data_IF_800247570599
#
_entry.id   IF_800247570599
#
_cell.length_a   1.000
_cell.length_b   1.000
_cell.length_c   1.000
_cell.angle_alpha   90.00
_cell.angle_beta   90.00
_cell.angle_gamma   90.00
#
_symmetry.space_group_name_H-M   'P 1'
#
loop_
_entity.id
_entity.type
_entity.pdbx_description
1 polymer ?
#
# COMPACT_ATOMS: atom_id res chain seq x y z
N UNK A 1 38.42 -3.52 -17.58
CA UNK A 1 39.42 -3.00 -16.26
C UNK A 1 38.73 -1.37 -16.24
N UNK A 2 38.14 -1.12 -15.09
CA UNK A 2 38.13 0.46 -15.24
C UNK A 2 37.05 0.76 -14.71
N UNK A 3 37.06 0.42 -13.25
CA UNK A 3 36.05 0.55 -11.79
C UNK A 3 35.50 2.12 -11.62
N UNK A 4 34.58 2.37 -12.16
CA UNK A 4 33.86 3.54 -11.73
C UNK A 4 33.53 3.75 -10.35
N UNK A 5 33.67 4.97 -9.47
CA UNK A 5 33.84 4.94 -8.00
C UNK A 5 32.98 5.57 -7.32
N UNK A 6 32.62 4.46 -6.12
CA UNK A 6 31.70 4.56 -5.07
C UNK A 6 32.22 6.38 -4.31
N UNK A 7 31.12 7.02 -4.35
CA UNK A 7 31.12 8.44 -3.04
C UNK A 7 31.71 10.03 -3.50
N UNK A 8 31.26 10.87 -3.40
CA UNK A 8 31.63 11.86 -3.11
C UNK A 8 29.88 12.63 -3.25
N UNK A 9 29.31 13.08 -2.10
CA UNK A 9 28.40 14.41 -1.50
C UNK A 9 29.15 15.05 -0.67
N UNK A 10 29.71 15.96 -0.70
CA UNK A 10 30.14 16.70 0.50
C UNK A 10 29.95 18.23 0.06
N UNK A 11 29.17 18.72 1.26
CA UNK A 11 28.51 19.79 1.51
C UNK A 11 29.29 20.87 0.86
N UNK A 12 28.53 22.20 0.48
CA UNK A 12 28.69 23.09 0.56
C UNK A 12 27.54 24.12 0.00
N UNK A 13 26.56 24.75 0.87
CA UNK A 13 26.96 25.67 2.13
C UNK A 13 26.63 27.12 1.45
N UNK A 14 25.69 28.00 1.63
CA UNK A 14 25.27 29.18 0.91
C UNK A 14 23.84 29.45 1.81
N UNK A 15 23.77 29.92 3.30
CA UNK A 15 23.15 30.64 3.95
C UNK A 15 21.69 31.14 3.10
N UNK A 16 20.51 30.99 3.85
CA UNK A 16 19.71 31.81 4.34
C UNK A 16 19.26 31.09 5.75
N UNK A 17 19.62 31.89 6.56
CA UNK A 17 19.31 31.58 8.09
C UNK A 17 17.84 31.57 8.12
N UNK A 18 16.81 30.61 7.72
CA UNK A 18 15.54 30.75 8.53
C UNK A 18 16.01 30.09 10.01
N UNK A 19 15.76 30.38 10.86
CA UNK A 19 16.11 29.58 11.91
C UNK A 19 14.13 29.10 12.26
N UNK A 20 14.72 27.71 11.59
CA UNK A 20 13.37 26.81 12.38
C UNK A 20 13.39 26.73 13.51
N UNK A 21 12.97 27.19 14.42
CA UNK A 21 12.70 26.91 15.92
C UNK A 21 12.31 25.22 15.35
N UNK A 22 13.18 24.62 16.38
CA UNK A 22 12.89 23.05 16.73
C UNK A 22 11.76 23.17 17.61
N UNK A 23 10.26 23.58 16.60
CA UNK A 23 9.05 23.37 17.24
C UNK A 23 9.15 22.10 17.15
N UNK A 24 8.53 21.09 18.32
CA UNK A 24 7.64 20.28 18.19
C UNK A 24 6.63 20.59 17.19
N UNK A 25 6.57 19.61 15.92
CA UNK A 25 5.05 19.75 15.04
C UNK A 25 4.14 19.70 15.99
N UNK A 26 3.62 20.18 16.49
CA UNK A 26 2.63 20.50 17.32
C UNK A 26 1.36 20.02 16.37
N UNK A 27 1.08 18.47 16.89
CA UNK A 27 -0.54 17.67 16.51
C UNK A 27 -0.79 19.11 16.15
N UNK A 28 -1.63 19.43 15.27
CA UNK A 28 -2.66 20.80 14.99
C UNK A 28 -3.75 20.39 15.46
N UNK A 29 -4.09 20.16 16.89
CA UNK A 29 -5.08 19.95 17.40
C UNK A 29 -6.07 21.03 16.94
N UNK A 30 -6.98 21.11 15.63
CA UNK A 30 -7.73 21.88 15.35
C UNK A 30 -9.04 20.99 15.49
N UNK A 31 -9.40 21.11 16.47
CA UNK A 31 -11.16 21.12 17.01
C UNK A 31 -11.70 19.62 16.00
N UNK A 32 -11.47 18.79 16.75
CA UNK A 32 -12.83 17.93 16.85
C UNK A 32 -12.89 17.53 18.06
N UNK A 33 -14.40 17.74 18.40
CA UNK A 33 -15.01 17.43 19.98
C UNK A 33 -14.11 15.95 20.33
N UNK A 34 -13.49 15.57 21.02
CA UNK A 34 -12.22 14.93 21.27
C UNK A 34 -12.70 13.22 21.06
N UNK A 35 -11.95 12.75 20.63
CA UNK A 35 -11.92 11.08 20.45
C UNK A 35 -10.70 10.67 20.86
N UNK A 36 -10.95 9.45 21.50
CA UNK A 36 -10.46 8.60 22.24
C UNK A 36 -9.97 6.84 21.57
N UNK A 37 -8.79 6.40 21.50
CA UNK A 37 -8.98 4.70 21.85
C UNK A 37 -8.53 4.12 23.31
N UNK A 38 -9.51 3.80 23.76
CA UNK A 38 -9.52 3.46 25.65
C UNK A 38 -9.43 1.70 25.67
N UNK A 39 -8.25 1.66 26.06
CA UNK A 39 -8.25 0.18 26.46
C UNK A 39 -9.45 -0.55 27.35
N UNK A 40 -10.33 -1.31 27.23
CA UNK A 40 -11.61 -1.80 28.06
C UNK A 40 -11.39 -3.15 29.36
N UNK A 41 -9.67 -3.58 28.82
CA UNK A 41 -9.68 -5.18 29.79
C UNK A 41 -9.85 -4.91 30.93
N UNK A 42 -9.73 -3.51 31.69
CA UNK A 42 -9.81 -3.05 33.29
C UNK A 42 -10.76 -2.71 33.59
N UNK A 43 -11.66 -2.16 32.64
CA UNK A 43 -12.49 -0.89 32.57
C UNK A 43 -13.28 -1.41 33.64
N UNK A 44 -13.95 -0.56 34.61
CA UNK A 44 -15.48 -1.04 35.60
C UNK A 44 -16.52 -0.85 34.63
N UNK A 45 -17.60 -1.74 35.56
CA UNK A 45 -19.10 -1.47 34.31
C UNK A 45 -19.54 0.21 34.43
N UNK A 46 -20.01 0.27 33.36
CA UNK A 46 -20.12 1.61 32.68
C UNK A 46 -19.22 3.04 33.14
N UNK A 47 -17.89 2.57 32.76
CA UNK A 47 -16.65 3.32 32.81
C UNK A 47 -16.71 4.04 31.76
N UNK A 48 -17.65 3.40 30.27
CA UNK A 48 -17.85 4.45 29.14
C UNK A 48 -19.55 5.21 29.03
N UNK A 49 -20.05 4.96 30.19
CA UNK A 49 -21.22 5.83 30.06
C UNK A 49 -21.46 7.24 30.18
N UNK A 50 -20.36 8.47 30.10
CA UNK A 50 -20.40 9.54 30.19
C UNK A 50 -19.51 9.61 28.55
N UNK A 51 -19.26 8.66 27.97
CA UNK A 51 -19.24 9.21 26.13
C UNK A 51 -19.81 8.53 25.05
N UNK A 52 -19.92 9.12 23.88
CA UNK A 52 -20.51 8.37 22.78
C UNK A 52 -19.30 7.39 22.79
N UNK A 53 -20.14 6.13 22.26
CA UNK A 53 -18.82 4.66 21.83
C UNK A 53 -19.03 5.07 19.96
N UNK A 54 -18.01 5.22 19.46
CA UNK A 54 -17.95 5.51 18.28
C UNK A 54 -17.27 4.13 17.24
N UNK A 55 -16.86 3.44 17.91
CA UNK A 55 -16.50 1.50 17.81
C UNK A 55 -16.65 0.83 19.01
N UNK A 56 -16.91 -0.23 18.85
CA UNK A 56 -17.21 -0.87 20.35
C UNK A 56 -16.38 -2.21 19.20
N UNK A 57 -15.00 -1.96 20.19
CA UNK A 57 -14.15 -3.43 19.82
C UNK A 57 -13.89 -4.62 20.22
N UNK A 58 -14.77 -4.82 21.26
CA UNK A 58 -15.00 -5.87 22.19
C UNK A 58 -14.07 -7.33 21.67
N UNK A 59 -14.14 -7.39 20.41
CA UNK A 59 -13.15 -8.87 20.08
C UNK A 59 -11.88 -8.37 20.17
N UNK A 60 -11.19 -7.16 20.50
CA UNK A 60 -9.58 -6.76 21.16
C UNK A 60 -9.60 -6.18 22.23
N UNK A 61 -10.85 -5.63 23.37
CA UNK A 61 -10.79 -5.07 24.55
C UNK A 61 -10.12 -3.50 23.81
N UNK A 62 -11.14 -3.14 22.86
CA UNK A 62 -10.78 -1.60 22.17
C UNK A 62 -11.98 -0.94 22.55
N UNK A 63 -12.09 0.06 23.22
CA UNK A 63 -13.19 0.99 22.43
C UNK A 63 -13.04 2.64 21.99
N UNK A 64 -13.41 2.82 20.49
CA UNK A 64 -13.12 3.68 19.87
C UNK A 64 -14.36 5.08 20.48
N UNK A 65 -14.39 5.92 21.25
CA UNK A 65 -14.98 7.24 21.62
C UNK A 65 -14.98 8.35 21.82
N UNK A 66 -16.37 8.94 22.06
CA UNK A 66 -15.81 10.52 21.54
C UNK A 66 -16.53 11.23 23.38
N UNK A 67 -15.89 12.20 23.42
CA UNK A 67 -16.35 12.52 24.63
C UNK A 67 -15.00 13.62 25.45
N UNK A 68 -15.14 14.03 26.57
CA UNK A 68 -13.80 15.25 27.35
C UNK A 68 -13.17 13.73 27.43
N UNK A 69 -11.47 14.26 27.88
CA UNK A 69 -10.49 13.36 28.90
C UNK A 69 -11.16 13.30 29.99
N UNK A 70 -12.00 14.10 30.56
CA UNK A 70 -11.97 14.24 32.44
C UNK A 70 -13.66 13.31 32.43
N UNK A 71 -13.71 12.61 31.52
CA UNK A 71 -15.00 11.81 31.36
C UNK A 71 -14.24 10.57 31.17
N UNK A 72 -12.83 9.73 30.83
CA UNK A 72 -12.10 8.94 30.98
C UNK A 72 -11.67 8.78 32.62
N UNK A 73 -11.49 9.72 33.19
CA UNK A 73 -11.05 9.28 34.18
C UNK A 73 -11.24 8.05 34.88
N UNK A 74 -9.75 7.27 35.24
CA UNK A 74 -9.83 6.21 35.65
C UNK A 74 -9.95 4.98 34.41
N UNK A 75 -9.96 4.86 33.09
CA UNK A 75 -9.69 3.83 32.36
C UNK A 75 -8.05 4.44 31.04
N UNK A 76 -7.55 3.39 31.39
CA UNK A 76 -5.93 3.76 30.00
C UNK A 76 -6.62 3.71 28.55
N UNK A 77 -6.31 5.41 28.17
CA UNK A 77 -7.25 6.07 27.26
C UNK A 77 -6.09 6.73 26.50
N UNK A 78 -6.21 7.10 24.89
CA UNK A 78 -5.27 8.31 24.47
C UNK A 78 -5.86 8.63 23.42
N UNK A 79 -5.51 10.10 22.98
CA UNK A 79 -6.05 10.67 21.88
C UNK A 79 -6.25 9.74 20.34
N UNK A 80 -7.16 9.76 19.84
CA UNK A 80 -7.30 8.50 18.91
C UNK A 80 -5.96 10.11 17.91
N UNK A 81 -5.37 8.89 17.25
CA UNK A 81 -3.96 9.83 16.02
C UNK A 81 -4.88 9.20 14.66
N UNK A 82 -4.61 11.15 14.00
CA UNK A 82 -5.26 11.29 12.80
C UNK A 82 -3.72 10.92 11.85
N UNK A 83 -4.21 10.09 10.93
CA UNK A 83 -2.88 9.82 10.07
C UNK A 83 -3.52 10.55 8.70
N UNK A 84 -2.49 11.10 7.99
CA UNK A 84 -2.12 11.75 6.80
C UNK A 84 -2.11 10.85 5.74
N UNK A 85 -3.05 11.13 4.78
CA UNK A 85 -2.94 10.56 3.00
C UNK A 85 -2.09 11.13 2.74
N UNK A 86 -1.38 11.16 1.91
CA UNK A 86 -0.24 12.42 0.89
C UNK A 86 -0.92 12.32 -0.24
N UNK A 87 -1.82 12.89 -0.39
CA UNK A 87 -2.94 12.56 -1.65
C UNK A 87 -2.89 14.38 -2.52
N UNK A 88 -2.16 15.28 -2.42
CA UNK A 88 -2.12 16.10 -3.08
C UNK A 88 -0.71 16.90 -4.22
N UNK A 89 -0.41 16.40 -5.30
CA UNK A 89 0.53 16.94 -5.45
C UNK A 89 0.51 18.44 -5.54
N UNK A 90 1.63 18.64 -4.53
CA UNK A 90 1.65 20.27 -4.45
C UNK A 90 2.76 20.68 -2.96
N UNK A 91 2.87 19.28 -1.81
CA UNK A 91 3.13 19.97 -0.69
C UNK A 91 3.54 18.51 0.41
N UNK A 92 3.52 16.97 -0.46
CA UNK A 92 3.81 16.40 0.22
C UNK A 92 4.86 15.06 0.27
N UNK A 93 5.79 14.45 0.59
CA UNK A 93 6.60 13.29 0.99
C UNK A 93 7.03 12.95 -0.88
N UNK A 94 7.58 12.04 -0.62
CA UNK A 94 8.75 11.38 -1.76
C UNK A 94 7.70 10.08 -2.38
N UNK A 95 6.60 9.80 -1.86
CA UNK A 95 5.48 9.37 -2.98
C UNK A 95 4.89 10.52 -4.42
N UNK A 96 5.21 9.75 -5.02
CA UNK A 96 5.48 10.47 -6.64
C UNK A 96 3.80 10.09 -7.34
N UNK A 97 2.76 10.85 -7.57
CA UNK A 97 1.63 10.66 -8.33
C UNK A 97 1.99 11.72 -9.54
N UNK A 98 1.07 11.38 -10.79
CA UNK A 98 1.48 12.09 -11.89
C UNK A 98 -0.51 12.28 -12.27
N UNK A 99 -1.08 13.09 -12.10
CA UNK A 99 -2.04 13.04 -12.97
C UNK A 99 -2.32 13.29 -14.45
N UNK A 100 -1.77 12.58 -15.13
CA UNK A 100 -2.09 12.28 -16.73
C UNK A 100 -2.48 11.32 -17.06
N UNK A 101 -4.13 11.03 -16.69
CA UNK A 101 -4.86 10.28 -17.66
C UNK A 101 -4.21 9.02 -18.68
N UNK A 102 -4.03 7.76 -18.38
CA UNK A 102 -3.12 6.78 -19.23
C UNK A 102 -3.89 7.40 -20.79
N UNK A 103 -3.36 7.97 -21.30
CA UNK A 103 -4.19 7.92 -22.91
C UNK A 103 -4.36 6.52 -23.16
N UNK A 104 -4.97 6.27 -24.48
CA UNK A 104 -5.07 4.95 -24.58
C UNK A 104 -3.36 4.52 -24.97
N UNK A 105 -2.68 3.30 -25.75
CA UNK A 105 -1.77 2.72 -25.67
C UNK A 105 -1.48 3.66 -26.93
N UNK A 106 0.15 4.01 -27.17
CA UNK A 106 0.24 4.91 -28.46
C UNK A 106 0.48 4.05 -29.69
N UNK A 107 -0.44 5.00 -30.72
CA UNK A 107 -1.18 4.14 -32.12
C UNK A 107 -0.21 3.04 -32.56
N UNK A 108 1.20 3.08 -32.13
CA UNK A 108 2.29 1.68 -32.66
C UNK A 108 2.66 0.88 -31.38
N UNK A 109 1.65 -0.08 -31.03
CA UNK A 109 1.50 -0.88 -30.61
C UNK A 109 1.67 -2.15 -31.66
N UNK A 110 3.22 -2.88 -31.90
CA UNK A 110 3.85 -3.69 -32.87
C UNK A 110 3.11 -5.23 -32.87
N UNK A 111 2.82 -5.80 -33.76
CA UNK A 111 2.05 -7.25 -33.95
C UNK A 111 2.32 -8.33 -33.00
N UNK A 112 2.76 -8.40 -32.22
CA UNK A 112 3.37 -9.05 -31.30
C UNK A 112 2.23 -9.96 -31.06
N UNK A 113 2.13 -11.57 -30.57
CA UNK A 113 1.13 -11.80 -29.30
C UNK A 113 1.37 -11.45 -28.24
N UNK A 114 -0.48 -11.08 -28.32
CA UNK A 114 -0.49 -10.05 -26.76
C UNK A 114 -0.83 -11.30 -25.58
N UNK A 115 0.21 -11.08 -24.49
CA UNK A 115 -0.33 -11.77 -23.29
C UNK A 115 -2.19 -12.09 -22.95
N UNK A 116 -2.58 -10.88 -23.05
CA UNK A 116 -3.93 -10.37 -22.78
C UNK A 116 -4.17 -9.49 -23.80
N UNK A 117 -5.96 -9.17 -23.88
CA UNK A 117 -6.46 -8.27 -24.58
C UNK A 117 -6.19 -6.61 -23.82
N UNK A 118 -6.39 -6.19 -23.15
CA UNK A 118 -5.87 -5.63 -22.39
C UNK A 118 -5.27 -4.52 -22.66
N UNK A 119 -5.78 -3.63 -22.82
CA UNK A 119 -4.90 -1.99 -23.99
C UNK A 119 -3.76 -1.74 -23.06
N UNK A 120 -3.75 -1.92 -21.89
CA UNK A 120 -2.44 -0.91 -20.91
C UNK A 120 -1.61 -1.81 -20.46
N UNK A 121 -1.89 -3.08 -20.68
CA UNK A 121 -0.76 -4.23 -19.87
C UNK A 121 0.60 -4.15 -20.09
N UNK A 122 0.67 -3.57 -21.70
CA UNK A 122 2.10 -3.62 -22.32
C UNK A 122 2.76 -1.79 -21.24
N UNK A 123 1.92 -1.82 -20.33
CA UNK A 123 2.50 -0.13 -19.99
C UNK A 123 2.51 -0.19 -18.42
N UNK A 124 2.41 -1.72 -17.66
CA UNK A 124 2.46 -2.17 -16.23
C UNK A 124 3.72 -3.25 -16.23
N UNK A 125 4.97 -2.50 -15.98
CA UNK A 125 6.34 -3.09 -15.89
C UNK A 125 6.47 -4.32 -14.76
N UNK A 126 5.33 -3.55 -13.73
CA UNK A 126 5.31 -4.28 -12.19
C UNK A 126 4.63 -6.16 -12.77
N UNK A 127 3.34 -5.61 -13.37
CA UNK A 127 2.99 -6.99 -13.78
C UNK A 127 3.36 -7.86 -14.97
N UNK A 128 4.47 -7.25 -15.69
CA UNK A 128 5.93 -7.87 -16.53
C UNK A 128 6.42 -8.37 -16.10
N UNK A 129 6.90 -7.58 -15.06
CA UNK A 129 8.08 -7.75 -14.12
C UNK A 129 7.99 -9.82 -13.45
N UNK A 130 6.93 -9.92 -12.71
CA UNK A 130 6.20 -10.85 -11.99
C UNK A 130 5.56 -11.50 -12.95
N UNK A 131 5.61 -11.77 -14.09
CA UNK A 131 5.39 -12.54 -15.00
C UNK A 131 3.91 -12.91 -14.70
N UNK A 132 2.97 -11.76 -14.34
CA UNK A 132 1.44 -12.22 -14.15
C UNK A 132 0.57 -12.86 -14.84
N UNK A 133 0.68 -12.70 -16.27
CA UNK A 133 -0.21 -13.44 -17.38
C UNK A 133 0.03 -14.95 -17.42
N UNK A 134 1.23 -15.65 -16.94
CA UNK A 134 1.48 -16.57 -16.68
C UNK A 134 1.29 -17.48 -15.62
N UNK A 135 1.15 -16.79 -14.83
CA UNK A 135 0.74 -17.33 -13.40
C UNK A 135 -1.04 -17.31 -13.27
N UNK A 136 -1.60 -16.37 -13.99
CA UNK A 136 -2.81 -16.75 -14.69
C UNK A 136 -3.12 -17.65 -15.22
N UNK A 137 -2.59 -18.60 -15.45
CA UNK A 137 -2.81 -19.86 -16.28
C UNK A 137 -3.13 -20.95 -15.34
N UNK A 138 -2.78 -20.67 -14.31
CA UNK A 138 -2.78 -21.68 -13.14
C UNK A 138 -3.98 -21.66 -11.89
N UNK A 139 -3.53 -20.17 -11.81
CA UNK A 139 -4.99 -19.40 -10.80
C UNK A 139 -5.35 -18.08 -11.41
N UNK A 140 -6.57 -17.41 -10.89
CA UNK A 140 -6.77 -16.03 -10.95
C UNK A 140 -7.24 -15.74 -9.91
N UNK A 141 -7.04 -16.58 -8.21
CA UNK A 141 -7.31 -15.97 -6.97
C UNK A 141 -9.19 -16.18 -6.96
N UNK A 142 -9.51 -17.38 -7.50
CA UNK A 142 -10.75 -17.20 -7.69
C UNK A 142 -11.23 -17.94 -5.88
N UNK A 143 -12.00 -17.59 -5.76
CA UNK A 143 -12.75 -17.96 -4.30
C UNK A 143 -11.91 -17.61 -2.88
N UNK A 144 -11.27 -16.48 -3.32
CA UNK A 144 -10.35 -15.62 -2.27
C UNK A 144 -10.92 -14.36 -2.17
N UNK A 145 -11.03 -13.42 -1.21
CA UNK A 145 -11.17 -12.24 -0.82
C UNK A 145 -9.98 -11.11 -0.21
N UNK A 146 -9.97 -9.90 -0.54
CA UNK A 146 -8.64 -9.03 -0.65
C UNK A 146 -9.74 -8.03 -0.09
N UNK A 147 -9.49 -7.24 1.14
CA UNK A 147 -9.86 -6.24 1.91
C UNK A 147 -8.97 -5.31 1.79
N UNK A 148 -9.48 -3.93 0.92
CA UNK A 148 -8.25 -2.83 0.66
C UNK A 148 -8.85 -1.70 1.96
N UNK A 149 -8.19 -1.46 3.20
CA UNK A 149 -8.47 -0.78 4.18
C UNK A 149 -7.47 0.84 3.49
N UNK A 150 -8.47 1.39 2.64
CA UNK A 150 -7.82 2.51 2.11
C UNK A 150 -8.76 3.72 2.21
N UNK A 151 -8.71 4.72 1.38
CA UNK A 151 -9.88 5.98 0.62
C UNK A 151 -11.16 5.31 -0.02
N UNK A 152 -11.00 4.34 0.04
CA UNK A 152 -12.61 4.04 -0.83
C UNK A 152 -12.35 3.09 -1.77
N UNK A 153 -13.41 2.39 -2.19
CA UNK A 153 -12.96 2.07 -4.00
C UNK A 153 -13.92 2.58 -5.10
N UNK A 154 -13.80 2.88 -6.21
CA UNK A 154 -14.62 3.85 -7.09
C UNK A 154 -16.03 2.37 -7.08
N UNK A 155 -16.46 2.39 -6.77
CA UNK A 155 -18.02 1.49 -7.64
C UNK A 155 -18.22 1.92 -8.84
N UNK A 156 -18.46 0.91 -9.79
CA UNK A 156 -18.68 0.64 -11.14
C UNK A 156 -17.79 1.18 -12.19
N UNK A 157 -16.40 1.15 -11.25
CA UNK A 157 -15.04 0.89 -12.31
C UNK A 157 -15.08 0.37 -12.88
N UNK A 158 -14.92 0.11 -14.55
CA UNK A 158 -15.01 -1.17 -15.17
C UNK A 158 -14.20 -2.40 -15.21
N UNK A 159 -13.00 -2.16 -14.24
CA UNK A 159 -12.18 -2.76 -14.65
C UNK A 159 -12.21 -3.03 -12.83
N UNK A 160 -13.13 -2.99 -12.04
CA UNK A 160 -12.92 -3.45 -10.60
C UNK A 160 -15.02 -4.26 -10.71
N UNK A 161 -14.60 -5.25 -11.56
CA UNK A 161 -15.93 -6.25 -11.61
C UNK A 161 -15.98 -6.95 -10.32
N UNK A 162 -15.20 -7.45 -9.59
CA UNK A 162 -15.17 -8.19 -8.35
C UNK A 162 -14.93 -7.35 -6.96
N UNK A 163 -15.49 -6.48 -7.21
CA UNK A 163 -15.75 -5.57 -5.83
C UNK A 163 -17.34 -5.83 -5.44
N UNK A 164 -17.24 -6.39 -4.17
CA UNK A 164 -17.90 -6.95 -3.40
C UNK A 164 -18.95 -5.60 -2.85
N UNK A 165 -19.80 -5.49 -2.76
CA UNK A 165 -20.35 -3.46 -2.69
C UNK A 165 -20.93 -4.16 -1.36
N UNK A 166 -21.45 -5.24 -0.95
CA UNK A 166 -22.43 -6.10 0.40
C UNK A 166 -21.66 -6.31 1.23
N UNK A 167 -20.43 -6.23 1.54
CA UNK A 167 -19.12 -6.27 2.24
C UNK A 167 -18.52 -5.30 2.55
N UNK A 168 -18.55 -4.35 1.56
CA UNK A 168 -17.78 -3.30 1.83
C UNK A 168 -18.70 -2.12 2.40
N UNK A 169 -17.77 -1.65 3.68
CA UNK A 169 -18.07 -0.19 4.39
C UNK A 169 -17.27 0.89 5.02
N UNK A 170 -17.41 2.07 5.07
CA UNK A 170 -17.34 3.17 6.11
C UNK A 170 -17.12 2.82 7.45
N UNK A 171 -15.68 2.93 7.89
CA UNK A 171 -15.23 3.66 9.18
C UNK A 171 -15.31 4.86 9.62
N UNK A 172 -15.61 5.89 8.08
CA UNK A 172 -15.32 7.10 9.30
C UNK A 172 -16.82 7.19 9.76
N UNK A 173 -16.72 8.72 10.48
CA UNK A 173 -17.57 8.66 10.95
C UNK A 173 -18.64 10.41 10.33
N UNK A 174 -18.10 10.04 9.06
CA UNK A 174 -18.65 11.36 7.91
C UNK A 174 -20.20 10.83 7.31
N UNK A 175 -20.90 9.48 7.78
CA UNK A 175 -21.79 9.68 7.51
C UNK A 175 -22.11 9.20 5.99
N UNK A 176 -21.32 8.93 5.09
CA UNK A 176 -21.23 8.19 3.99
C UNK A 176 -20.92 6.68 3.38
N UNK A 177 -21.13 6.28 2.63
CA UNK A 177 -20.76 5.10 2.12
C UNK A 177 -19.00 4.51 2.11
N UNK A 178 -19.21 3.33 1.55
CA UNK A 178 -17.89 3.21 1.49
C UNK A 178 -16.34 3.53 -0.06
N UNK A 179 -17.56 4.15 -0.94
CA UNK A 179 -16.78 4.76 -2.05
C UNK A 179 -15.96 5.76 -1.26
N UNK A 180 -15.32 6.09 -2.21
CA UNK A 180 -14.62 7.38 -2.35
C UNK A 180 -14.80 9.07 -2.57
N UNK A 181 -14.46 9.53 -1.80
CA UNK A 181 -14.65 11.25 -1.41
C UNK A 181 -13.55 12.46 -2.11
N UNK A 182 -12.31 11.87 -1.68
CA UNK A 182 -11.64 12.84 -2.36
C UNK A 182 -10.29 12.42 -2.94
N UNK A 183 -9.87 10.98 -2.58
CA UNK A 183 -8.91 10.40 -2.98
C UNK A 183 -9.00 9.24 -3.86
N UNK A 184 -8.63 8.93 -5.06
CA UNK A 184 -8.32 7.43 -5.76
C UNK A 184 -7.30 6.71 -5.38
N UNK A 185 -6.38 6.86 -4.04
CA UNK A 185 -5.58 5.95 -3.64
C UNK A 185 -6.18 4.26 -3.63
N UNK A 186 -7.00 4.45 -2.95
CA UNK A 186 -7.58 2.91 -2.74
C UNK A 186 -8.20 2.42 -3.45
N UNK A 187 -8.50 2.94 -4.57
CA UNK A 187 -9.54 2.91 -6.21
C UNK A 187 -7.98 2.23 -6.76
N UNK A 188 -6.23 2.88 -7.02
CA UNK A 188 -5.74 2.63 -7.36
C UNK A 188 -5.09 0.82 -6.96
N UNK A 189 -4.85 1.14 -5.42
CA UNK A 189 -5.11 -0.14 -4.88
C UNK A 189 -5.12 -1.55 -5.17
N UNK A 190 -6.79 -1.37 -5.17
CA UNK A 190 -7.89 -2.10 -5.54
C UNK A 190 -6.94 -3.17 -6.82
N UNK A 191 -6.93 -1.71 -8.19
CA UNK A 191 -6.80 -1.98 -9.41
C UNK A 191 -5.20 -3.66 -9.31
N UNK A 192 -4.56 -3.02 -8.62
CA UNK A 192 -3.19 -3.70 -8.42
C UNK A 192 -4.08 -4.95 -8.03
N UNK A 193 -4.28 -5.21 -7.16
CA UNK A 193 -4.62 -6.59 -6.58
C UNK A 193 -5.96 -7.00 -7.51
N UNK A 194 -6.44 -6.66 -8.16
CA UNK A 194 -7.43 -6.94 -8.88
C UNK A 194 -7.89 -6.66 -9.91
N UNK A 195 -7.26 -5.74 -10.67
CA UNK A 195 -8.46 -5.47 -12.12
C UNK A 195 -8.61 -6.40 -13.07
N UNK A 196 -9.44 -6.37 -13.65
CA UNK A 196 -10.53 -7.73 -14.44
C UNK A 196 -9.50 -7.74 -15.40
N UNK A 197 -9.15 -8.38 -15.83
CA UNK A 197 -8.13 -9.07 -17.09
C UNK A 197 -9.09 -9.63 -18.10
N UNK A 198 -8.65 -9.63 -19.03
CA UNK A 198 -8.89 -10.15 -20.26
C UNK A 198 -10.27 -9.58 -20.87
N UNK A 199 -10.83 -8.14 -20.29
CA UNK A 199 -12.22 -7.47 -20.62
C UNK A 199 -11.98 -6.91 -21.81
N UNK A 200 -10.99 -6.51 -22.31
CA UNK A 200 -10.50 -5.93 -23.64
C UNK A 200 -10.27 -3.96 -23.08
N UNK A 201 -10.45 -3.79 -21.69
CA UNK A 201 -10.18 -2.59 -21.30
C UNK A 201 -9.03 -2.79 -20.22
N UNK A 202 -8.84 -0.90 -19.69
CA UNK A 202 -7.63 -1.13 -18.92
C UNK A 202 -6.79 -1.72 -18.70
N UNK A 203 -6.05 -2.31 -17.13
CA UNK A 203 -4.96 -2.61 -17.06
C UNK A 203 -5.28 -4.67 -16.57
N UNK A 204 -3.99 -5.22 -16.13
CA UNK A 204 -4.63 -6.19 -15.65
C UNK A 204 -3.81 -6.46 -13.91
N UNK A 205 -4.90 -6.80 -13.21
CA UNK A 205 -4.56 -7.28 -11.48
C UNK A 205 -3.62 -8.36 -11.39
N UNK A 206 -3.11 -8.58 -10.25
CA UNK A 206 -2.19 -9.67 -10.10
C UNK A 206 -2.84 -11.01 -9.59
N UNK A 207 -4.19 -10.88 -8.93
CA UNK A 207 -4.95 -11.82 -8.82
C UNK A 207 -6.84 -11.14 -9.17
N UNK A 208 -6.85 -11.54 -10.38
CA UNK A 208 -8.27 -10.91 -11.00
C UNK A 208 -9.52 -11.55 -10.53
N UNK A 209 -9.51 -13.03 -10.22
CA UNK A 209 -10.16 -13.73 -9.80
C UNK A 209 -10.95 -13.65 -8.26
N UNK A 210 -10.01 -12.73 -7.51
CA UNK A 210 -10.33 -12.58 -5.92
C UNK A 210 -11.64 -11.33 -5.74
N UNK A 211 -12.54 -11.42 -5.04
CA UNK A 211 -13.20 -10.82 -4.63
C UNK A 211 -12.45 -9.36 -3.75
N UNK A 212 -12.79 -8.13 -3.70
CA UNK A 212 -12.66 -6.94 -3.53
C UNK A 212 -13.58 -6.95 -2.15
N UNK A 213 -13.36 -6.31 -1.06
CA UNK A 213 -14.12 -5.33 -0.09
C UNK A 213 -13.17 -3.76 -0.12
N UNK A 214 -13.84 -3.07 0.02
CA UNK A 214 -13.82 -1.93 0.12
C UNK A 214 -13.99 -1.36 1.60
N UNK A 215 -12.95 -1.01 2.60
CA UNK A 215 -12.97 -0.89 3.85
C UNK A 215 -12.63 0.71 3.92
N UNK A 216 -13.44 2.08 4.14
CA UNK A 216 -13.37 3.05 3.71
C UNK A 216 -12.86 3.53 5.42
N UNK A 217 -11.29 3.59 5.51
CA UNK A 217 -11.19 4.58 6.49
C UNK A 217 -10.43 5.99 6.47
N UNK A 218 -10.56 6.82 5.44
CA UNK A 218 -10.01 8.18 4.93
C UNK A 218 -11.41 9.19 5.25
N UNK A 219 -11.25 10.29 5.31
CA UNK A 219 -12.92 10.88 5.29
C UNK A 219 -11.68 12.41 4.89
N UNK A 220 -11.58 12.87 3.91
CA UNK A 220 -10.69 13.84 3.54
C UNK A 220 -9.37 13.90 3.39
N UNK A 221 -8.56 14.14 3.95
CA UNK A 221 -7.16 13.62 3.71
C UNK A 221 -6.71 12.70 4.98
N UNK A 222 -7.74 12.61 6.01
CA UNK A 222 -7.47 12.27 7.45
C UNK A 222 -7.98 10.98 7.35
N UNK A 223 -7.02 9.67 7.95
CA UNK A 223 -8.06 8.40 8.55
C UNK A 223 -7.76 8.21 10.22
N UNK A 224 -8.73 8.42 11.24
CA UNK A 224 -8.30 8.07 12.47
C UNK A 224 -7.59 6.39 12.73
N UNK A 225 -6.59 6.93 13.88
CA UNK A 225 -6.66 4.98 14.34
C UNK A 225 -7.55 4.00 14.37
N UNK A 226 -8.48 4.80 15.38
CA UNK A 226 -9.78 3.71 16.09
C UNK A 226 -10.69 3.06 14.34
N UNK A 227 -10.49 4.31 13.40
CA UNK A 227 -11.29 3.97 12.13
C UNK A 227 -10.62 2.74 11.37
N UNK A 228 -9.14 2.53 11.74
CA UNK A 228 -8.50 1.74 10.95
C UNK A 228 -8.47 0.30 12.14
N UNK A 229 -8.38 0.43 13.40
CA UNK A 229 -8.58 -0.70 14.34
C UNK A 229 -9.90 -1.58 13.76
N UNK A 230 -10.88 -0.50 13.74
CA UNK A 230 -12.19 -0.84 13.41
C UNK A 230 -12.21 -1.53 12.23
N UNK A 231 -11.48 -1.30 10.80
CA UNK A 231 -11.32 -2.51 9.85
C UNK A 231 -10.62 -3.28 9.88
N UNK A 232 -9.89 -3.31 10.76
CA UNK A 232 -9.09 -4.52 10.83
C UNK A 232 -9.96 -5.70 11.04
N UNK A 233 -10.27 -5.24 12.37
CA UNK A 233 -11.22 -6.57 13.37
C UNK A 233 -12.44 -6.41 12.20
N UNK A 234 -13.07 -5.76 11.52
CA UNK A 234 -14.08 -6.08 10.59
C UNK A 234 -13.74 -6.83 9.59
N UNK A 235 -12.22 -6.74 8.64
CA UNK A 235 -11.72 -7.74 8.20
C UNK A 235 -11.84 -9.28 8.97
N UNK A 236 -11.19 -9.50 9.92
CA UNK A 236 -11.41 -10.85 10.48
C UNK A 236 -12.88 -11.08 10.44
N UNK A 237 -13.85 -10.28 11.15
CA UNK A 237 -14.96 -10.83 11.06
C UNK A 237 -15.71 -11.35 9.91
N UNK A 238 -15.36 -10.70 8.23
CA UNK A 238 -15.89 -11.47 7.71
C UNK A 238 -15.01 -12.69 7.15
N UNK A 239 -13.57 -12.94 7.92
CA UNK A 239 -13.00 -13.74 7.20
C UNK A 239 -12.66 -13.38 6.00
N UNK A 240 -11.55 -11.94 5.84
CA UNK A 240 -11.05 -11.80 4.30
C UNK A 240 -9.91 -12.76 4.51
N UNK A 241 -9.61 -13.24 3.44
CA UNK A 241 -8.19 -14.12 3.56
C UNK A 241 -6.73 -13.29 3.54
N UNK A 242 -7.14 -11.98 2.91
CA UNK A 242 -6.17 -10.47 3.03
C UNK A 242 -6.66 -9.66 3.32
N UNK A 243 -5.99 -8.68 4.41
CA UNK A 243 -6.47 -7.57 4.30
C UNK A 243 -4.99 -6.44 3.77
N UNK A 244 -5.33 -5.65 3.28
CA UNK A 244 -4.06 -4.82 2.45
C UNK A 244 -4.09 -3.45 3.41
N UNK A 245 -3.40 -2.60 3.79
CA UNK A 245 -2.99 -1.95 4.86
C UNK A 245 -2.02 -0.75 3.63
N UNK A 246 -2.30 0.16 2.90
CA UNK A 246 -1.29 1.03 1.84
C UNK A 246 -1.50 2.14 2.75
N UNK A 247 -1.21 2.28 3.95
CA UNK A 247 -1.32 3.40 4.66
C UNK A 247 -0.06 3.26 6.38
N UNK A 248 -0.12 4.24 6.37
CA UNK A 248 0.92 4.05 8.06
C UNK A 248 0.82 5.82 8.22
N UNK A 249 1.95 5.32 9.44
CA UNK A 249 2.69 6.73 10.11
C UNK A 249 3.72 6.39 10.60
N UNK A 250 4.50 7.61 10.12
CA UNK A 250 5.97 7.25 10.60
C UNK A 250 6.55 8.88 10.53
N UNK A 251 7.18 9.52 11.71
CA UNK A 251 7.54 8.81 12.84
C UNK A 251 6.94 8.43 13.93
N UNK A 252 6.29 7.23 14.55
CA UNK A 252 5.28 7.65 16.00
C UNK A 252 6.35 7.37 16.98
N UNK A 253 6.23 8.35 18.32
CA UNK A 253 7.05 7.97 19.48
C UNK A 253 6.54 6.91 20.22
N UNK A 254 7.78 5.99 20.34
CA UNK A 254 7.49 5.01 21.42
C UNK A 254 8.06 5.35 23.03
N UNK A 255 7.59 5.09 23.60
CA UNK A 255 8.01 4.74 25.18
C UNK A 255 7.22 5.57 25.83
N UNK A 256 6.18 5.68 25.83
CA UNK A 256 5.07 6.83 26.36
C UNK A 256 3.64 5.88 27.11
N UNK A 257 3.28 5.66 27.46
CA UNK A 257 1.90 5.17 28.17
C UNK A 257 0.94 4.76 26.46
N UNK A 258 0.66 6.40 26.48
CA UNK A 258 -0.24 6.54 25.13
C UNK A 258 0.46 5.33 23.89
N UNK A 259 1.62 5.46 23.53
CA UNK A 259 2.03 4.92 22.66
C UNK A 259 1.90 3.06 23.00
N UNK A 260 2.03 2.99 23.60
CA UNK A 260 1.65 1.42 23.91
C UNK A 260 0.61 1.00 24.10
N UNK A 261 -0.79 2.08 24.15
CA UNK A 261 -2.16 1.70 23.48
C UNK A 261 -2.05 1.55 22.70
N UNK A 262 -1.59 2.49 21.63
CA UNK A 262 -1.59 2.34 20.22
C UNK A 262 -1.01 0.91 19.50
N UNK A 263 -0.16 0.64 20.12
CA UNK A 263 1.02 -0.62 19.45
C UNK A 263 0.09 -1.97 19.85
N UNK A 264 -0.98 -1.89 21.02
CA UNK A 264 -1.03 -2.80 21.95
C UNK A 264 -2.74 -3.05 20.71
N UNK A 265 -3.14 -1.81 20.49
CA UNK A 265 -4.48 -2.10 19.61
C UNK A 265 -4.20 -2.53 18.61
N UNK A 266 -3.12 -2.27 17.88
CA UNK A 266 -2.28 -3.04 16.43
C UNK A 266 -2.63 -3.87 16.49
N UNK A 267 -1.49 -4.72 17.53
CA UNK A 267 -1.20 -5.71 17.76
C UNK A 267 -2.35 -6.86 17.93
N UNK A 268 -3.48 -6.56 18.84
CA UNK A 268 -4.61 -7.19 19.27
C UNK A 268 -5.64 -7.39 17.72
N UNK A 269 -5.47 -6.52 17.19
CA UNK A 269 -6.67 -6.12 15.65
C UNK A 269 -5.85 -7.16 14.99
N UNK A 270 -4.27 -7.46 14.72
CA UNK A 270 -3.97 -8.30 13.94
C UNK A 270 -3.89 -9.53 14.04
N UNK A 271 -3.47 -9.95 15.54
CA UNK A 271 -3.86 -11.06 16.15
C UNK A 271 -5.40 -11.58 16.31
N UNK A 272 -6.35 -10.93 16.30
CA UNK A 272 -7.75 -11.43 15.97
C UNK A 272 -7.76 -11.67 14.67
N UNK A 273 -7.91 -10.86 13.73
CA UNK A 273 -7.55 -10.95 12.05
C UNK A 273 -6.84 -12.25 11.99
N UNK A 274 -5.87 -12.64 12.01
CA UNK A 274 -4.92 -13.62 11.93
C UNK A 274 -5.98 -15.00 12.48
N UNK A 275 -5.91 -14.49 13.49
CA UNK A 275 -6.95 -15.96 14.09
C UNK A 275 -8.45 -16.08 13.59
N UNK A 276 -8.75 -15.44 12.33
CA UNK A 276 -9.92 -15.47 11.75
C UNK A 276 -9.42 -16.38 10.62
N UNK A 277 -8.24 -15.95 10.36
CA UNK A 277 -7.71 -16.73 9.14
C UNK A 277 -7.19 -15.59 7.95
N UNK A 278 -7.02 -14.11 8.32
CA UNK A 278 -6.76 -12.96 7.62
C UNK A 278 -5.38 -12.54 7.63
N UNK A 279 -4.45 -12.56 6.63
CA UNK A 279 -3.19 -12.05 6.62
C UNK A 279 -3.48 -10.47 6.22
N UNK A 280 -2.13 -10.16 7.12
CA UNK A 280 -2.12 -8.50 7.09
C UNK A 280 -1.34 -8.09 6.40
N UNK A 281 -1.14 -6.99 5.37
CA UNK A 281 0.12 -6.85 4.75
C UNK A 281 0.01 -5.17 4.49
N UNK A 282 1.31 -4.65 4.75
CA UNK A 282 1.63 -3.35 5.41
C UNK A 282 2.11 -2.54 4.28
N UNK A 283 2.22 -1.35 3.95
CA UNK A 283 3.04 -0.69 3.47
C UNK A 283 4.10 -0.43 4.54
N UNK A 284 5.73 -0.32 4.03
CA UNK A 284 6.68 -0.05 5.00
C UNK A 284 6.95 1.79 5.06
N UNK A 285 6.05 2.32 4.61
CA UNK A 285 6.24 3.47 4.20
C UNK A 285 7.34 4.62 3.42
N UNK A 286 7.42 5.77 3.45
CA UNK A 286 7.77 6.34 2.09
C UNK A 286 8.78 7.38 2.67
N UNK A 287 9.75 7.39 3.85
CA UNK A 287 10.39 8.87 4.39
C UNK A 287 11.82 8.31 4.44
N UNK A 288 12.38 7.28 3.38
CA UNK A 288 13.73 6.78 3.40
C UNK A 288 14.26 6.06 4.48
N UNK A 289 13.64 5.92 5.24
CA UNK A 289 14.27 6.29 6.55
C UNK A 289 14.53 4.03 6.75
N UNK A 290 15.98 4.08 7.57
CA UNK A 290 16.56 2.30 8.13
C UNK A 290 15.51 2.68 9.43
N UNK A 291 14.33 1.76 9.31
CA UNK A 291 13.47 1.11 10.64
C UNK A 291 14.38 0.38 11.58
N UNK A 292 15.33 -0.40 11.13
CA UNK A 292 16.29 -0.85 12.03
C UNK A 292 16.90 -0.10 13.23
N UNK A 293 17.19 1.36 12.99
CA UNK A 293 17.88 2.07 13.68
C UNK A 293 17.44 3.58 13.66
N UNK A 294 16.22 3.16 14.04
CA UNK A 294 14.86 4.57 14.26
C UNK A 294 14.83 4.89 15.73
N UNK A 295 15.17 4.25 16.50
CA UNK A 295 15.61 4.32 18.24
C UNK A 295 14.42 4.71 19.06
N UNK A 296 13.87 5.90 19.19
CA UNK A 296 12.59 5.87 20.18
C UNK A 296 11.45 6.11 19.28
N UNK A 297 11.30 5.66 17.84
CA UNK A 297 10.20 5.99 17.02
C UNK A 297 9.89 3.98 16.24
N UNK A 298 8.71 4.38 15.90
CA UNK A 298 7.97 3.06 15.42
C UNK A 298 7.16 3.79 14.00
N UNK A 299 7.17 3.37 13.05
CA UNK A 299 6.55 2.97 11.99
C UNK A 299 4.96 1.99 11.92
N UNK A 300 4.08 2.89 12.07
CA UNK A 300 2.96 1.73 12.40
C UNK A 300 2.11 1.77 10.81
N UNK A 301 0.87 0.49 11.08
CA UNK A 301 1.59 -1.12 11.44
C UNK A 301 2.66 -1.65 11.06
N UNK A 302 2.77 -1.48 9.93
CA UNK A 302 4.28 -2.41 9.11
C UNK A 302 5.14 -3.18 10.50
N UNK A 303 5.60 -2.19 11.36
CA UNK A 303 6.54 -3.06 12.26
C UNK A 303 5.97 -3.83 13.57
N UNK A 304 4.57 -3.62 13.45
CA UNK A 304 3.77 -4.47 14.79
C UNK A 304 3.87 -6.15 14.15
N UNK A 305 4.04 -6.73 15.03
CA UNK A 305 3.79 -8.43 14.85
C UNK A 305 2.32 -8.64 14.34
N UNK A 306 2.70 -9.62 13.47
CA UNK A 306 1.22 -10.00 12.77
C UNK A 306 0.85 -9.33 11.52
N UNK A 307 1.80 -7.76 11.06
CA UNK A 307 1.78 -7.47 9.83
C UNK A 307 3.48 -7.25 8.98
N UNK A 308 2.79 -8.43 8.09
CA UNK A 308 3.61 -8.34 6.92
C UNK A 308 4.08 -6.93 6.01
N UNK A 309 5.62 -6.41 6.43
CA UNK A 309 5.84 -5.30 6.16
C UNK A 309 6.53 -5.36 5.16
N UNK A 310 6.22 -4.38 3.94
CA UNK A 310 6.39 -4.48 2.32
C UNK A 310 7.51 -3.01 1.85
N UNK A 311 8.49 -3.19 1.69
CA UNK A 311 9.23 -2.01 0.90
C UNK A 311 9.01 -2.19 -0.72
N UNK A 312 9.23 -1.00 -1.33
CA UNK A 312 8.72 -0.54 -2.50
C UNK A 312 10.40 -0.83 -3.03
N UNK A 313 9.95 -1.09 -4.55
CA UNK A 313 11.16 -1.31 -6.17
C UNK A 313 10.82 -0.72 -6.90
N UNK A 314 11.46 -0.46 -8.32
CA UNK A 314 11.04 0.12 -9.13
C UNK A 314 12.03 0.08 -10.15
N UNK A 315 11.51 0.19 -11.53
CA UNK A 315 12.78 0.71 -12.48
C UNK A 315 13.32 1.62 -12.86
N UNK A 316 14.24 2.50 -13.12
CA UNK A 316 14.67 3.69 -14.13
C UNK A 316 14.58 3.69 -15.30
N UNK A 317 14.23 4.27 -16.06
CA UNK A 317 14.24 4.67 -17.37
C UNK A 317 13.29 2.84 -18.84
N UNK A 318 12.24 2.65 -17.77
CA UNK A 318 11.20 1.85 -18.47
C UNK A 318 10.57 2.98 -19.77
N UNK A 319 10.98 2.63 -20.78
CA UNK A 319 10.64 2.95 -22.07
C UNK A 319 10.44 4.54 -22.40
N UNK A 320 11.87 5.24 -21.73
CA UNK A 320 12.46 6.32 -22.07
C UNK A 320 12.30 6.62 -23.31
N UNK A 321 13.14 5.52 -24.06
CA UNK A 321 13.92 6.01 -25.38
C UNK A 321 15.21 6.35 -25.74
N UNK A 322 15.89 5.94 -24.94
CA UNK A 322 17.65 6.38 -24.37
C UNK A 322 18.28 6.77 -25.73
N UNK A 323 19.40 8.10 -25.23
CA UNK A 323 20.27 8.43 -26.25
C UNK A 323 21.31 7.43 -26.84
N UNK A 324 20.80 7.01 -28.36
CA UNK A 324 22.01 6.44 -29.00
C UNK A 324 20.88 5.62 -30.02
N UNK A 325 19.71 5.46 -30.12
CA UNK A 325 18.79 4.67 -30.91
C UNK A 325 18.61 5.73 -32.29
N UNK A 326 19.44 6.10 -33.24
CA UNK A 326 19.70 7.01 -34.32
C UNK A 326 18.34 6.17 -35.53
N UNK A 327 18.08 5.33 -34.57
CA UNK A 327 16.75 4.56 -35.80
C UNK A 327 15.78 4.12 -35.11
N UNK A 328 14.15 5.37 -35.33
CA UNK A 328 13.45 5.71 -34.83
C UNK A 328 12.33 4.32 -35.47
N UNK A 329 12.81 3.76 -35.87
CA UNK A 329 12.49 1.98 -36.61
C UNK A 329 12.97 1.00 -36.46
N UNK A 330 13.34 0.60 -34.96
CA UNK A 330 13.48 -0.48 -34.63
C UNK A 330 12.81 -0.95 -33.33
N UNK A 331 11.42 -1.00 -33.89
CA UNK A 331 10.10 -1.59 -33.45
C UNK A 331 10.23 -2.22 -32.14
N UNK A 332 10.31 -1.26 -31.03
CA UNK A 332 9.57 -2.28 -29.88
C UNK A 332 9.51 -3.66 -29.55
N UNK A 333 10.26 -4.58 -29.20
CA UNK A 333 9.94 -5.35 -28.42
C UNK A 333 9.81 -5.66 -26.60
N UNK A 334 8.76 -5.51 -26.54
CA UNK A 334 8.21 -5.07 -24.81
C UNK A 334 8.94 -5.85 -24.23
N UNK A 335 9.24 -6.95 -24.31
CA UNK A 335 9.73 -7.77 -23.36
C UNK A 335 11.71 -7.97 -23.23
N UNK A 336 12.19 -6.76 -24.65
CA UNK A 336 13.35 -5.70 -24.11
C UNK A 336 13.13 -4.59 -23.58
N UNK A 337 11.86 -4.04 -22.96
CA UNK A 337 12.08 -3.12 -22.53
C UNK A 337 12.67 -2.79 -21.34
N UNK A 338 12.23 -4.16 -20.35
CA UNK A 338 12.84 -4.21 -19.00
C UNK A 338 14.47 -4.96 -19.16
N UNK A 339 14.72 -4.85 -20.28
CA UNK A 339 16.74 -5.07 -20.87
C UNK A 339 17.06 -4.17 -20.59
N UNK A 340 15.88 -2.81 -20.99
CA UNK A 340 17.53 -1.65 -21.18
C UNK A 340 16.33 -0.62 -19.88
N UNK A 341 16.46 -0.83 -19.15
CA UNK A 341 16.39 0.14 -17.99
C UNK A 341 17.66 0.66 -17.31
N UNK A 342 17.86 1.58 -16.75
CA UNK A 342 19.15 2.13 -16.11
C UNK A 342 19.18 1.67 -14.72
N UNK A 343 18.08 1.24 -14.09
CA UNK A 343 18.07 0.81 -12.59
C UNK A 343 16.90 -0.45 -13.19
N UNK A 344 17.16 -1.84 -12.69
CA UNK A 344 16.51 -2.65 -12.38
C UNK A 344 15.09 -2.83 -11.65
N UNK A 345 14.12 -3.21 -11.96
CA UNK A 345 13.16 -3.23 -11.61
C UNK A 345 13.20 -4.04 -9.86
N UNK A 346 14.42 -4.42 -9.54
CA UNK A 346 14.13 -4.97 -7.79
C UNK A 346 15.22 -4.16 -7.51
N UNK A 347 15.34 -3.16 -7.90
CA UNK A 347 16.19 -1.79 -7.52
C UNK A 347 15.22 -0.92 -6.18
N UNK A 348 15.70 -0.89 -4.98
CA UNK A 348 15.16 -0.27 -4.21
C UNK A 348 14.38 1.08 -4.53
N UNK A 349 13.36 1.83 -4.16
CA UNK A 349 12.84 3.15 -4.91
C UNK A 349 13.42 4.01 -3.44
N UNK A 350 13.79 5.11 -4.14
CA UNK A 350 14.34 6.17 -3.71
C UNK A 350 13.55 6.76 -1.98
N UNK A 351 12.80 6.83 -1.97
CA UNK A 351 11.37 7.08 -0.86
C UNK A 351 11.51 5.61 -0.04
N UNK A 352 11.78 4.74 -0.36
CA UNK A 352 11.23 3.30 0.50
C UNK A 352 11.57 3.64 1.97
N UNK A 353 11.38 3.28 2.96
CA UNK A 353 11.80 2.99 4.09
C UNK A 353 12.10 1.33 3.80
N UNK A 354 12.92 1.27 5.33
CA UNK A 354 14.25 0.11 4.76
C UNK A 354 14.51 -1.16 6.22
N UNK A 355 15.32 -1.75 6.25
CA UNK A 355 15.25 -2.33 7.33
C UNK A 355 15.61 -3.84 6.93
N UNK A 356 16.70 -4.61 7.53
CA UNK A 356 17.37 -6.16 7.52
C UNK A 356 15.77 -7.10 8.06
N UNK A 357 15.68 -6.48 9.45
CA UNK A 357 14.71 -6.57 10.53
C UNK A 357 13.28 -6.22 10.91
N UNK A 358 13.15 -5.10 9.78
CA UNK A 358 12.06 -4.52 9.93
C UNK A 358 11.26 -4.45 8.87
N UNK A 359 11.29 -5.04 7.27
CA UNK A 359 11.04 -5.23 6.30
C UNK A 359 11.01 -7.06 5.86
N UNK A 360 9.81 -7.44 5.93
CA UNK A 360 9.39 -9.12 5.75
C UNK A 360 10.23 -9.12 4.16
N UNK A 361 9.34 -8.70 3.05
CA UNK A 361 9.94 -8.54 1.69
C UNK A 361 9.97 -7.48 1.01
N UNK A 362 10.52 -6.88 -0.44
CA UNK A 362 10.09 -6.08 -1.05
C UNK A 362 9.55 -6.79 -2.35
N UNK A 363 8.03 -5.67 -2.83
CA UNK A 363 7.73 -6.10 -4.06
C UNK A 363 7.76 -4.45 -5.03
N UNK A 364 7.05 -4.58 -6.03
CA UNK A 364 6.88 -3.63 -7.25
C UNK A 364 6.19 -2.58 -6.35
N UNK A 365 6.98 -1.36 -6.19
CA UNK A 365 5.95 -0.25 -6.16
C UNK A 365 6.10 0.72 -7.11
N UNK A 366 6.95 1.16 -7.62
CA UNK A 366 7.02 2.16 -8.72
C UNK A 366 8.44 2.81 -8.02
N UNK A 367 9.50 3.29 -8.89
CA UNK A 367 10.51 4.43 -8.82
C UNK A 367 10.08 5.55 -9.63
N UNK A 368 11.08 6.68 -9.42
CA UNK A 368 10.76 7.83 -9.52
C UNK A 368 12.10 9.02 -9.86
N UNK A 369 12.85 9.29 -10.95
CA UNK A 369 13.56 10.18 -11.21
C UNK A 369 12.83 11.17 -11.75
N UNK A 370 12.87 12.38 -10.05
CA UNK A 370 12.31 13.63 -9.92
C UNK A 370 12.46 14.50 -11.37
N UNK A 371 13.66 14.77 -11.73
CA UNK A 371 14.62 15.57 -12.54
C UNK A 371 13.64 15.24 -14.13
N UNK A 372 13.88 13.92 -14.46
CA UNK A 372 13.40 13.17 -15.69
C UNK A 372 11.66 13.56 -15.32
N UNK A 373 10.90 13.03 -14.62
CA UNK A 373 9.61 13.39 -14.39
C UNK A 373 9.04 14.61 -14.91
N UNK A 374 10.18 15.65 -14.60
CA UNK A 374 9.62 17.42 -14.75
C UNK A 374 9.86 17.23 -16.02
N UNK A 375 10.55 16.88 -16.90
CA UNK A 375 11.26 17.02 -18.10
C UNK A 375 10.70 16.41 -19.20
N UNK A 376 10.55 15.37 -18.86
CA UNK A 376 10.21 13.24 -19.71
C UNK A 376 8.69 12.63 -19.75
N UNK A 377 7.97 12.98 -20.54
CA UNK A 377 6.50 12.55 -19.48
C UNK A 377 6.65 10.86 -19.83
N UNK A 378 7.56 10.34 -20.76
CA UNK A 378 7.65 9.18 -20.52
C UNK A 378 8.63 8.35 -19.14
N UNK A 379 8.73 9.17 -18.08
CA UNK A 379 9.10 8.98 -17.18
C UNK A 379 8.25 8.48 -16.23
N UNK A 380 7.04 9.09 -16.07
CA UNK A 380 5.88 8.21 -15.77
C UNK A 380 5.80 6.60 -15.47
N UNK A 381 6.41 6.04 -16.46
CA UNK A 381 6.63 5.34 -17.18
C UNK A 381 6.97 3.99 -15.87
N UNK A 382 7.64 4.59 -14.96
CA UNK A 382 8.65 3.88 -14.12
C UNK A 382 7.68 3.77 -12.38
N UNK A 383 6.35 4.74 -12.47
CA UNK A 383 5.48 4.25 -11.83
C UNK A 383 4.39 3.40 -11.58
N UNK A 384 4.06 2.80 -11.10
CA UNK A 384 2.91 1.72 -11.02
C UNK A 384 1.74 2.17 -11.64
N UNK A 385 1.22 1.81 -12.59
CA UNK A 385 -0.30 1.80 -13.55
C UNK A 385 -1.74 1.38 -12.91
N UNK A 386 -2.36 1.95 -12.46
CA UNK A 386 -3.62 1.18 -11.81
C UNK A 386 -4.76 1.87 -11.91
N UNK A 387 -6.19 1.54 -11.44
CA UNK A 387 -7.29 1.86 -12.08
C UNK A 387 -7.57 3.23 -10.47
N UNK A 388 -8.17 4.57 -11.25
CA UNK A 388 -8.69 5.58 -10.55
C UNK A 388 -9.95 6.24 -11.14
N UNK A 389 -10.17 7.26 -10.60
CA UNK A 389 -10.79 8.27 -11.52
C UNK A 389 -10.54 9.86 -11.32
N UNK A 390 -11.58 10.32 -12.63
CA UNK A 390 -11.08 11.90 -12.55
C UNK A 390 -11.82 12.77 -11.39
N UNK A 391 -11.76 13.97 -11.32
CA UNK A 391 -12.25 15.03 -10.40
C UNK A 391 -13.97 14.79 -10.66
N UNK A 392 -14.82 13.80 -11.50
CA UNK A 392 -16.04 13.92 -11.99
C UNK A 392 -16.43 12.82 -11.57
N UNK A 393 -15.52 11.72 -10.22
CA UNK A 393 -15.33 10.63 -10.37
C UNK A 393 -15.87 9.49 -11.80
N UNK A 394 -15.18 9.84 -12.75
CA UNK A 394 -15.25 8.78 -14.11
C UNK A 394 -14.17 7.86 -14.22
N UNK A 395 -14.42 6.80 -14.51
CA UNK A 395 -13.11 5.78 -13.93
C UNK A 395 -12.31 6.25 -15.04
N UNK A 396 -10.61 6.02 -14.64
CA UNK A 396 -9.83 6.64 -15.28
C UNK A 396 -8.92 5.09 -14.79
N UNK A 397 -7.31 5.36 -15.62
CA UNK A 397 -6.31 4.95 -15.02
C UNK A 397 -5.28 6.08 -14.46
N UNK A 398 -3.93 6.19 -13.52
CA UNK A 398 -3.41 6.43 -13.55
C UNK A 398 -1.85 6.31 -12.91
N UNK A 399 -1.03 6.92 -12.73
CA UNK A 399 0.46 6.68 -12.44
C UNK A 399 0.53 6.71 -11.11
N UNK A 400 1.28 5.69 -9.58
CA UNK A 400 1.47 6.29 -8.70
C UNK A 400 2.92 5.46 -8.19
N UNK A 401 3.96 6.00 -7.35
CA UNK A 401 4.67 5.13 -6.89
C UNK A 401 4.73 5.52 -5.47
N UNK A 402 4.74 4.39 -4.52
CA UNK A 402 5.05 4.06 -3.00
C UNK A 402 5.24 2.93 -2.63
N UNK A 403 5.38 2.31 -1.56
CA UNK A 403 5.50 0.96 -0.66
C UNK A 403 3.68 0.58 -0.51
N UNK A 404 2.71 1.44 -0.72
CA UNK A 404 1.75 1.84 -0.88
C UNK A 404 1.10 0.88 -1.98
N UNK A 405 1.65 1.27 -3.27
CA UNK A 405 1.66 0.19 -4.48
C UNK A 405 2.70 -1.25 -4.59
N UNK A 406 3.39 -1.38 -3.33
CA UNK A 406 4.28 -2.66 -3.48
C UNK A 406 3.13 -3.48 -2.51
N UNK A 407 2.66 -3.13 -1.38
CA UNK A 407 1.39 -4.05 -0.43
C UNK A 407 0.63 -4.45 -0.89
N UNK A 408 -0.37 -4.02 -2.35
CA UNK A 408 -1.24 -4.70 -3.14
C UNK A 408 -0.78 -5.35 -3.75
N UNK A 409 0.66 -5.50 -4.46
CA UNK A 409 1.20 -6.51 -5.30
C UNK A 409 1.72 -7.65 -4.67
N UNK A 410 1.62 -7.66 -2.84
CA UNK A 410 1.92 -8.76 -2.44
C UNK A 410 0.27 -9.26 -1.97
N UNK A 411 -0.20 -8.41 -1.63
CA UNK A 411 -1.89 -8.64 -1.21
C UNK A 411 -2.51 -9.71 -2.10
N UNK A 412 -2.19 -9.63 -3.55
CA UNK A 412 -2.74 -10.29 -4.97
C UNK A 412 -2.32 -11.79 -4.85
N UNK A 413 -0.65 -11.72 -4.77
CA UNK A 413 0.03 -13.03 -4.66
C UNK A 413 -0.42 -13.88 -3.77
N UNK A 414 -0.50 -13.23 -2.48
CA UNK A 414 -1.70 -14.09 -1.07
C UNK A 414 -2.67 -14.87 -1.42
N UNK A 415 -3.72 -14.05 -2.33
CA UNK A 415 -4.60 -14.09 -2.68
C UNK A 415 -4.51 -15.47 -3.64
N UNK A 416 -3.39 -15.06 -4.85
CA UNK A 416 -3.42 -16.63 -5.87
C UNK A 416 -2.58 -17.85 -5.00
N UNK A 417 -2.09 -17.45 -4.07
CA UNK A 417 -1.48 -18.79 -2.89
C UNK A 417 -2.95 -19.73 -2.19
N UNK A 418 -3.79 -18.80 -1.43
CA UNK A 418 -4.99 -19.14 -1.02
C UNK A 418 -5.56 -19.84 -2.08
N UNK A 419 -5.81 -19.21 -3.40
CA UNK A 419 -6.65 -19.79 -3.64
C UNK A 419 -6.23 -21.47 -4.60
N UNK A 420 -5.08 -21.64 -4.69
CA UNK A 420 -4.55 -22.82 -4.52
C UNK A 420 -4.36 -24.00 -3.17
N UNK A 421 -4.12 -23.10 -2.05
CA UNK A 421 -3.74 -23.79 -0.82
C UNK A 421 -4.88 -23.01 -0.03
N UNK A 422 -5.92 -23.22 -0.09
CA UNK A 422 -6.90 -22.83 0.68
C UNK A 422 -7.20 -22.85 1.93
N UNK A 423 -6.20 -23.79 2.53
CA UNK A 423 -6.20 -24.30 4.15
C UNK A 423 -5.15 -24.04 4.68
N UNK A 424 -4.19 -23.39 3.69
CA UNK A 424 -3.20 -22.64 4.92
C UNK A 424 -3.41 -21.40 5.63
N UNK A 425 -2.58 -21.56 6.65
CA UNK A 425 -2.72 -20.27 7.59
C UNK A 425 -2.54 -19.16 7.05
N UNK A 426 -3.21 -17.77 7.65
CA UNK A 426 -2.44 -16.79 7.41
C UNK A 426 -0.86 -16.77 7.42
N UNK A 427 -0.59 -17.06 8.58
CA UNK A 427 0.97 -17.50 8.93
C UNK A 427 1.84 -18.40 8.30
N UNK A 428 1.43 -19.47 7.66
CA UNK A 428 1.60 -20.30 6.17
C UNK A 428 1.74 -19.60 4.92
N UNK A 429 0.64 -18.83 4.60
CA UNK A 429 0.90 -17.82 3.60
C UNK A 429 1.84 -16.92 3.76
N UNK A 430 1.89 -16.08 5.09
CA UNK A 430 3.19 -15.64 5.14
C UNK A 430 4.84 -16.07 4.66
N UNK A 431 4.71 -17.21 5.62
CA UNK A 431 5.88 -17.56 5.49
C UNK A 431 6.35 -18.14 4.02
N UNK A 432 5.21 -18.75 3.29
CA UNK A 432 5.38 -18.96 2.09
C UNK A 432 5.95 -18.42 0.90
N UNK A 433 5.72 -17.08 1.60
CA UNK A 433 6.11 -15.61 0.46
C UNK A 433 7.25 -15.24 0.27
N UNK A 434 7.84 -15.39 1.96
CA UNK A 434 9.36 -15.00 2.18
C UNK A 434 10.06 -15.88 1.92
N UNK A 435 9.69 -17.76 1.77
CA UNK A 435 10.63 -18.36 1.69
C UNK A 435 10.80 -18.73 -0.09
N UNK A 436 9.40 -18.42 -0.87
CA UNK A 436 10.13 -18.32 -2.30
C UNK A 436 10.24 -16.72 -2.76
N UNK A 437 10.51 -15.76 -2.13
CA UNK A 437 11.28 -14.73 -2.54
C UNK A 437 12.50 -14.81 -3.47
N UNK A 438 12.89 -14.06 -4.01
CA UNK A 438 14.06 -13.84 -4.58
C UNK A 438 14.73 -13.29 -3.40
N UNK A 439 16.52 -14.01 -3.37
CA UNK A 439 17.16 -13.19 -2.17
C UNK A 439 17.82 -12.14 -3.06
N UNK A 440 17.51 -10.79 -2.34
CA UNK A 440 18.36 -9.85 -2.65
C UNK A 440 19.36 -8.82 -1.45
N UNK A 441 19.48 -7.66 -1.53
CA UNK A 441 20.48 -7.28 -0.45
C UNK A 441 19.47 -6.92 0.91
N UNK A 442 19.60 -7.56 1.96
CA UNK A 442 18.46 -7.59 2.96
C UNK A 442 17.87 -6.10 3.82
N UNK A 443 19.26 -5.19 3.30
CA UNK A 443 18.57 -3.93 3.85
C UNK A 443 17.77 -3.30 3.50
N UNK A 444 17.36 -3.54 2.14
CA UNK A 444 15.77 -3.08 1.30
C UNK A 444 14.73 -4.12 1.27
N UNK A 445 15.57 -5.22 1.22
CA UNK A 445 14.78 -6.62 0.83
C UNK A 445 14.20 -7.15 2.14
N UNK A 446 14.41 -7.58 3.38
CA UNK A 446 14.04 -8.25 4.24
C UNK A 446 14.94 -9.91 3.80
N UNK A 447 14.48 -10.50 3.99
CA UNK A 447 13.87 -11.88 3.16
C UNK A 447 14.55 -12.08 1.57
N UNK A 448 13.79 -11.03 1.10
CA UNK A 448 13.63 -11.31 -0.78
C UNK A 448 12.79 -10.16 -1.31
N UNK A 449 13.00 -10.36 -2.74
CA UNK A 449 11.92 -9.57 -3.81
C UNK A 449 10.90 -10.64 -3.94
N UNK A 450 9.52 -10.14 -4.07
CA UNK A 450 8.90 -10.78 -3.87
C UNK A 450 8.83 -11.60 -5.39
N UNK A 451 8.51 -12.60 -5.70
CA UNK A 451 8.45 -13.92 -7.05
C UNK A 451 7.23 -14.84 -7.23
N UNK A 452 6.50 -14.22 -7.90
CA UNK A 452 5.00 -14.44 -7.81
C UNK A 452 5.30 -16.48 -8.44
N UNK A 453 5.97 -16.03 -9.50
CA UNK A 453 6.13 -17.79 -10.24
C UNK A 453 6.79 -18.55 -9.38
N UNK A 454 7.77 -18.57 -8.13
CA UNK A 454 8.37 -19.07 -7.65
C UNK A 454 7.02 -19.54 -6.32
N UNK A 455 6.63 -18.65 -5.46
CA UNK A 455 5.36 -19.06 -5.16
C UNK A 455 4.41 -19.62 -5.54
N UNK A 456 4.28 -19.94 -6.97
CA UNK A 456 2.94 -20.72 -6.97
C UNK A 456 3.51 -22.36 -7.74
N UNK A 457 4.79 -22.09 -7.97
CA UNK A 457 5.75 -23.35 -8.65
C UNK A 457 5.57 -24.41 -7.04
N UNK A 458 5.39 -23.43 -6.15
CA UNK A 458 6.02 -24.18 -4.77
C UNK A 458 4.76 -24.87 -3.94
N UNK A 459 3.65 -24.67 -4.77
CA UNK A 459 2.93 -25.15 -4.12
C UNK A 459 1.95 -26.37 -4.80
N UNK A 460 2.80 -26.68 -6.04
CA UNK A 460 2.86 -28.00 -7.03
C UNK A 460 3.82 -28.93 -6.49
#
# INVERSE_FOLDING_TARGET
MGKHSRRSFLAAGGAALASTIIGTRRVSAVDSTERYIVDTRDASPGALSGVEVVHDLDQIDIAVVRGSESDLAGVRAEPDLKLELSSKAGDSGPAVERDSKAGGPPENLGKGKKKTNDPLYDLQWDKQAQDVPAVHTKTRGEGTSVAIIDSGILPGHPDLQSLNEDLSRNFTSDGGTFAPVDSDHGTHCAGIVAATDDNGEGVVGTAPGAELLGLRVFSGPYANLGDILAAIVYAGDVEADVANLSLGAYPVPKGTEAAEVRIEGYTRAANYANSQGTLMVAAAGNDSANLDTDGDVISLPNEVDNYMSISATGPIGYRWGGPGNGNAQKKRNYHAALNHVQDETWSPAFYTNYGESAVDISAPGGDADLEALAEIDAAKYDLVLSTTFDDSFAPTYSWKAGTSMAAPAVSGVAALIRSLAPDMSPQEVREHLIETATPRDPTYHGEGHLDTKAALDALE
#
